data_IF_703168961159
#
_entry.id   IF_703168961159
#
_cell.length_a   1.000
_cell.length_b   1.000
_cell.length_c   1.000
_cell.angle_alpha   90.00
_cell.angle_beta   90.00
_cell.angle_gamma   90.00
#
_symmetry.space_group_name_H-M   'P 1'
#
loop_
_entity.id
_entity.type
_entity.pdbx_description
1 polymer ?
#
# COMPACT_ATOMS: atom_id res chain seq x y z
N UNK A 1 13.31 -8.32 10.83
CA UNK A 1 11.98 -8.12 10.24
C UNK A 1 11.16 -8.30 11.74
N UNK A 2 11.01 -7.29 11.87
CA UNK A 2 9.67 -7.19 13.54
C UNK A 2 8.14 -7.71 13.05
N UNK A 3 7.51 -8.63 12.95
CA UNK A 3 5.88 -8.73 12.50
C UNK A 3 5.43 -7.23 13.35
N UNK A 4 4.90 -6.41 13.15
CA UNK A 4 4.14 -5.54 14.11
C UNK A 4 2.85 -6.78 14.27
N UNK A 5 2.64 -6.67 15.52
CA UNK A 5 1.32 -7.21 16.20
C UNK A 5 -0.03 -5.96 16.06
N UNK A 6 -0.07 -5.91 14.54
CA UNK A 6 -1.00 -5.11 14.15
C UNK A 6 -2.18 -5.87 13.64
N UNK A 7 -3.30 -5.42 14.38
CA UNK A 7 -4.76 -5.72 14.60
C UNK A 7 -5.17 -5.08 13.18
N UNK A 8 -5.89 -5.98 12.43
CA UNK A 8 -6.64 -5.44 11.22
C UNK A 8 -7.25 -4.15 11.48
N UNK A 9 -6.96 -3.45 10.27
CA UNK A 9 -7.44 -1.71 10.80
C UNK A 9 -9.40 -2.11 10.89
N UNK A 10 -9.36 -1.42 12.19
CA UNK A 10 -11.18 -1.13 11.74
C UNK A 10 -11.85 -2.25 12.65
N UNK A 11 -10.55 -3.39 13.03
CA UNK A 11 -11.67 -4.76 13.54
C UNK A 11 -11.79 -4.49 15.13
N UNK A 12 -10.65 -3.68 15.70
CA UNK A 12 -11.29 -3.17 17.60
C UNK A 12 -12.48 -2.21 17.66
N UNK A 13 -12.11 -1.40 16.60
CA UNK A 13 -13.74 -0.41 16.67
C UNK A 13 -14.71 -1.24 15.94
N UNK A 14 -15.11 -2.13 14.86
CA UNK A 14 -15.93 -3.24 14.72
C UNK A 14 -16.51 -3.77 15.89
N UNK A 15 -15.70 -4.52 16.26
CA UNK A 15 -15.75 -5.10 17.89
C UNK A 15 -15.93 -4.17 19.25
N UNK A 16 -15.98 -2.94 19.07
CA UNK A 16 -16.16 -2.34 20.60
C UNK A 16 -17.84 -1.24 19.80
N UNK A 17 -18.33 -1.73 18.67
CA UNK A 17 -19.58 -1.07 17.99
C UNK A 17 -20.63 -2.09 18.24
N UNK A 18 -20.61 -3.35 18.27
CA UNK A 18 -20.69 -4.69 17.96
C UNK A 18 -21.23 -4.83 19.72
N UNK A 19 -20.25 -4.63 20.31
CA UNK A 19 -20.30 -5.22 21.81
C UNK A 19 -21.08 -3.83 22.65
N UNK A 20 -21.04 -2.37 22.13
CA UNK A 20 -22.15 -1.56 22.56
C UNK A 20 -23.74 -1.58 22.05
N UNK A 21 -23.65 -2.36 20.99
CA UNK A 21 -24.84 -2.67 20.03
C UNK A 21 -25.62 -3.61 21.13
N UNK A 22 -25.11 -4.71 21.64
CA UNK A 22 -25.41 -5.81 22.13
C UNK A 22 -25.83 -5.46 23.18
N UNK A 23 -25.27 -4.31 24.20
CA UNK A 23 -25.50 -3.71 25.62
C UNK A 23 -26.49 -3.04 25.62
N UNK A 24 -26.56 -2.53 24.39
CA UNK A 24 -27.79 -1.33 24.24
C UNK A 24 -28.89 -2.35 23.83
N UNK A 25 -29.00 -3.33 23.32
CA UNK A 25 -29.99 -4.32 22.88
C UNK A 25 -30.15 -4.95 24.05
N UNK A 26 -29.68 -4.89 25.03
CA UNK A 26 -30.05 -6.17 26.52
C UNK A 26 -30.45 -5.11 27.13
N UNK A 27 -30.45 -3.28 27.40
CA UNK A 27 -30.89 -2.55 27.94
C UNK A 27 -32.51 -2.31 27.71
N UNK A 28 -32.21 -2.15 26.68
CA UNK A 28 -33.49 -2.02 26.13
C UNK A 28 -34.92 -3.37 25.92
N UNK A 29 -34.44 -4.20 26.26
CA UNK A 29 -35.19 -5.72 26.63
C UNK A 29 -35.39 -5.41 28.16
N UNK A 30 -34.12 -5.18 29.26
CA UNK A 30 -34.74 -5.08 30.26
C UNK A 30 -35.64 -4.39 30.86
N UNK A 31 -35.62 -2.86 29.80
CA UNK A 31 -36.12 -1.71 30.27
C UNK A 31 -37.77 -2.17 29.77
N UNK A 32 -37.95 -2.94 28.06
CA UNK A 32 -39.34 -3.17 27.76
C UNK A 32 -39.69 -4.03 28.98
N UNK A 33 -39.30 -4.88 29.53
CA UNK A 33 -39.90 -6.10 30.30
C UNK A 33 -40.20 -5.26 31.91
N UNK A 34 -39.47 -4.16 32.21
CA UNK A 34 -39.92 -3.63 33.16
C UNK A 34 -41.33 -2.49 33.02
N UNK A 35 -41.21 -1.62 31.80
CA UNK A 35 -42.33 -1.29 31.46
C UNK A 35 -43.58 -2.43 31.76
N UNK A 36 -43.28 -3.87 30.86
CA UNK A 36 -44.57 -4.53 30.91
C UNK A 36 -44.95 -5.22 32.34
N UNK A 37 -44.16 -5.14 32.96
CA UNK A 37 -44.52 -5.42 34.76
C UNK A 37 -45.21 -4.72 35.43
N UNK A 38 -44.64 -3.38 35.56
CA UNK A 38 -45.22 -2.00 35.55
C UNK A 38 -46.55 -2.17 35.40
N UNK A 39 -47.23 -2.34 34.37
CA UNK A 39 -48.49 -1.88 33.48
C UNK A 39 -49.63 -3.26 34.02
N UNK A 40 -49.48 -3.85 35.27
CA UNK A 40 -50.28 -4.81 35.89
C UNK A 40 -50.17 -6.00 35.36
N UNK A 41 -49.14 -6.59 34.43
CA UNK A 41 -49.63 -7.66 34.15
C UNK A 41 -48.59 -8.75 34.71
N UNK A 42 -48.35 -8.55 36.06
CA UNK A 42 -47.29 -9.13 36.90
C UNK A 42 -47.77 -10.56 37.21
N UNK A 43 -49.25 -10.94 37.13
CA UNK A 43 -50.17 -12.32 37.31
C UNK A 43 -49.78 -13.44 36.06
N UNK A 44 -49.29 -13.07 34.67
CA UNK A 44 -49.20 -13.83 33.96
C UNK A 44 -48.23 -14.38 33.25
N UNK A 45 -46.93 -14.02 33.91
CA UNK A 45 -45.71 -14.10 33.70
C UNK A 45 -45.15 -14.54 34.85
N UNK A 46 -44.51 -15.80 35.54
CA UNK A 46 -43.95 -16.32 36.44
C UNK A 46 -42.62 -15.27 36.68
N UNK A 47 -42.77 -13.96 37.51
CA UNK A 47 -41.63 -12.65 37.47
C UNK A 47 -40.41 -13.40 38.30
N UNK A 48 -39.95 -14.63 39.34
CA UNK A 48 -38.97 -15.24 39.18
C UNK A 48 -37.88 -15.40 37.79
N UNK A 49 -38.61 -16.02 37.10
CA UNK A 49 -37.16 -16.65 35.84
C UNK A 49 -36.67 -15.88 35.18
N UNK A 50 -37.38 -14.83 34.73
CA UNK A 50 -36.30 -14.02 33.65
C UNK A 50 -35.48 -12.85 33.81
N UNK A 51 -35.85 -12.23 35.03
CA UNK A 51 -34.97 -11.30 35.89
C UNK A 51 -33.80 -11.45 36.03
N UNK A 52 -33.32 -12.69 36.17
CA UNK A 52 -32.30 -13.18 36.57
C UNK A 52 -31.18 -13.32 35.63
N UNK A 53 -31.64 -13.64 34.67
CA UNK A 53 -30.89 -14.02 33.12
C UNK A 53 -30.35 -13.05 32.47
N UNK A 54 -31.82 -11.98 32.24
CA UNK A 54 -31.37 -10.46 31.98
C UNK A 54 -30.48 -9.62 32.75
N UNK A 55 -30.15 -9.52 34.18
CA UNK A 55 -29.61 -9.21 34.52
C UNK A 55 -27.75 -9.52 34.52
N UNK A 56 -27.62 -11.48 34.41
CA UNK A 56 -26.39 -11.75 33.55
C UNK A 56 -25.89 -11.48 33.00
N UNK A 57 -26.52 -11.69 32.23
CA UNK A 57 -26.27 -10.72 30.46
C UNK A 57 -26.08 -9.68 30.06
N UNK A 58 -26.49 -8.53 31.06
CA UNK A 58 -26.39 -7.57 31.16
C UNK A 58 -24.84 -7.02 31.67
N UNK A 59 -24.90 -7.64 32.97
CA UNK A 59 -23.74 -7.27 33.34
C UNK A 59 -22.38 -7.67 33.01
N UNK A 60 -22.56 -9.16 32.07
CA UNK A 60 -21.39 -9.46 31.48
C UNK A 60 -21.26 -8.74 30.28
N UNK A 61 -22.23 -8.29 29.06
CA UNK A 61 -21.84 -7.47 27.86
C UNK A 61 -21.43 -6.05 28.94
N UNK A 62 -21.73 -5.30 29.86
CA UNK A 62 -21.44 -4.32 30.35
C UNK A 62 -19.60 -4.37 30.80
N UNK A 63 -19.06 -5.40 31.14
CA UNK A 63 -18.29 -6.06 31.81
C UNK A 63 -17.32 -6.00 30.35
N UNK A 64 -17.66 -6.64 29.10
CA UNK A 64 -17.00 -7.01 27.77
C UNK A 64 -16.71 -5.13 27.50
N UNK A 65 -17.70 -4.64 27.54
CA UNK A 65 -18.04 -3.22 26.43
C UNK A 65 -16.84 -2.15 27.72
N UNK A 66 -16.94 -2.17 29.00
CA UNK A 66 -15.57 -2.08 29.82
C UNK A 66 -14.43 -2.50 29.51
N UNK A 67 -14.20 -3.69 28.88
CA UNK A 67 -13.00 -4.44 28.87
C UNK A 67 -12.37 -4.28 27.46
N UNK A 68 -13.18 -3.56 26.53
CA UNK A 68 -12.99 -3.11 25.54
C UNK A 68 -12.38 -1.68 25.07
N UNK A 69 -12.92 -0.86 26.03
CA UNK A 69 -12.60 0.44 26.06
C UNK A 69 -11.55 0.67 27.10
N UNK A 70 -10.69 -0.32 27.19
CA UNK A 70 -9.91 -0.14 28.83
C UNK A 70 -8.45 0.18 28.00
N UNK A 71 -8.12 1.38 27.99
CA UNK A 71 -6.58 2.00 26.98
C UNK A 71 -5.33 0.91 27.84
N UNK A 72 -5.53 1.04 29.23
CA UNK A 72 -4.59 0.57 29.88
C UNK A 72 -4.17 -1.28 29.67
N UNK A 73 -5.39 -1.67 29.52
CA UNK A 73 -5.64 -3.12 29.71
C UNK A 73 -5.26 -3.37 28.02
N UNK A 74 -5.40 -2.78 26.75
CA UNK A 74 -4.85 -2.73 25.51
C UNK A 74 -3.55 -2.37 25.37
N UNK A 75 -2.67 -2.11 26.41
CA UNK A 75 -1.45 -1.50 26.46
C UNK A 75 -0.76 -3.06 27.31
N UNK A 76 -1.11 -3.19 28.06
CA UNK A 76 -0.90 -4.65 28.65
C UNK A 76 -1.11 -5.69 28.58
N UNK A 77 -1.85 -5.97 27.62
CA UNK A 77 -2.18 -7.25 27.24
C UNK A 77 -1.63 -7.26 25.54
N UNK A 78 -1.39 -6.28 25.21
CA UNK A 78 -0.85 -6.56 23.64
C UNK A 78 -1.69 -7.91 22.89
N UNK A 79 -0.60 -8.15 22.44
CA UNK A 79 -1.62 -9.46 21.06
C UNK A 79 -2.42 -10.30 21.91
N UNK A 80 -3.09 -10.44 23.06
CA UNK A 80 -3.55 -11.25 23.99
C UNK A 80 -4.83 -10.44 24.42
N UNK A 81 -4.96 -9.44 24.03
CA UNK A 81 -6.31 -8.11 24.33
C UNK A 81 -7.67 -8.87 23.68
N UNK A 82 -7.50 -9.24 22.12
CA UNK A 82 -8.44 -9.32 21.34
C UNK A 82 -8.55 -11.29 21.25
N UNK A 83 -8.23 -11.91 21.91
CA UNK A 83 -8.42 -13.11 21.95
C UNK A 83 -9.38 -13.31 23.75
N UNK A 84 -8.90 -12.68 24.10
CA UNK A 84 -9.22 -12.71 25.62
C UNK A 84 -10.97 -12.03 25.49
N UNK A 85 -10.71 -11.03 24.89
CA UNK A 85 -12.23 -10.43 24.54
C UNK A 85 -13.23 -11.54 23.79
N UNK A 86 -12.85 -12.03 22.76
CA UNK A 86 -13.57 -13.09 22.45
C UNK A 86 -14.13 -14.02 22.57
N UNK A 87 -12.82 -14.60 23.70
CA UNK A 87 -13.59 -15.81 24.77
C UNK A 87 -14.29 -14.99 25.26
N UNK A 88 -14.33 -14.06 25.86
CA UNK A 88 -15.38 -13.11 27.12
C UNK A 88 -16.89 -13.11 26.22
N UNK A 89 -16.45 -12.59 25.41
CA UNK A 89 -17.83 -12.58 24.54
C UNK A 89 -18.15 -13.63 24.01
N UNK A 90 -17.54 -14.64 23.86
CA UNK A 90 -18.37 -16.29 23.85
C UNK A 90 -18.88 -17.08 25.25
N UNK A 91 -18.21 -17.22 26.02
CA UNK A 91 -18.61 -18.18 27.23
C UNK A 91 -19.10 -16.98 27.74
N UNK A 92 -19.50 -16.42 28.41
CA UNK A 92 -20.42 -14.99 28.87
C UNK A 92 -22.05 -15.76 28.67
N UNK A 93 -22.25 -14.98 27.25
CA UNK A 93 -23.35 -16.10 26.96
C UNK A 93 -24.17 -17.19 27.04
N UNK A 94 -23.11 -17.92 26.64
CA UNK A 94 -23.53 -19.15 27.34
C UNK A 94 -23.51 -20.18 27.86
N UNK A 95 -22.68 -19.30 28.91
CA UNK A 95 -23.25 -19.81 30.58
C UNK A 95 -24.37 -19.16 30.76
N UNK A 96 -24.90 -17.83 30.49
CA UNK A 96 -26.02 -17.01 30.95
C UNK A 96 -26.99 -18.14 30.46
N UNK A 97 -27.05 -18.63 29.56
CA UNK A 97 -27.68 -19.67 28.65
C UNK A 97 -28.19 -20.91 29.43
N UNK A 98 -26.90 -21.15 29.69
CA UNK A 98 -26.63 -22.52 30.63
C UNK A 98 -27.54 -22.43 32.24
N UNK A 99 -27.24 -21.25 32.58
CA UNK A 99 -28.22 -20.98 33.93
C UNK A 99 -29.67 -20.72 33.59
N UNK A 100 -30.41 -20.41 32.76
CA UNK A 100 -31.70 -20.11 32.41
C UNK A 100 -32.10 -21.28 32.27
N UNK A 101 -31.79 -22.74 31.39
CA UNK A 101 -32.05 -23.74 31.42
C UNK A 101 -32.30 -24.36 32.51
N UNK A 102 -31.29 -24.74 33.62
CA UNK A 102 -31.16 -25.16 34.97
C UNK A 102 -32.68 -24.83 35.83
N UNK A 103 -32.81 -23.78 35.48
CA UNK A 103 -34.39 -22.81 35.87
C UNK A 103 -35.77 -23.12 35.47
N UNK A 104 -35.53 -23.64 34.70
CA UNK A 104 -36.51 -24.37 33.92
C UNK A 104 -38.06 -25.31 35.16
N UNK A 105 -39.03 -24.85 35.29
CA UNK A 105 -39.79 -25.89 35.94
C UNK A 105 -40.41 -27.36 34.99
N UNK A 106 -40.05 -28.60 35.19
CA UNK A 106 -40.27 -29.76 34.62
C UNK A 106 -41.84 -29.58 33.30
N UNK A 107 -42.39 -28.55 33.15
CA UNK A 107 -44.17 -28.75 32.40
C UNK A 107 -43.47 -28.37 31.03
N UNK A 108 -43.99 -28.79 29.46
CA UNK A 108 -44.25 -28.26 28.26
C UNK A 108 -43.43 -27.72 27.91
N UNK A 109 -43.70 -26.70 28.99
CA UNK A 109 -42.60 -24.98 28.76
C UNK A 109 -41.38 -25.16 28.55
N UNK A 110 -40.87 -26.50 28.75
CA UNK A 110 -39.18 -26.50 29.03
C UNK A 110 -38.66 -26.51 27.18
N UNK A 111 -39.55 -27.33 26.76
CA UNK A 111 -39.35 -27.88 25.36
C UNK A 111 -39.29 -26.99 24.50
N UNK A 112 -40.20 -26.05 24.69
CA UNK A 112 -40.26 -25.09 24.11
C UNK A 112 -39.64 -23.41 24.25
N UNK A 113 -39.30 -23.50 25.37
CA UNK A 113 -38.28 -22.41 26.13
C UNK A 113 -36.59 -22.80 25.59
N UNK A 114 -36.05 -23.88 26.21
CA UNK A 114 -34.94 -24.63 25.22
C UNK A 114 -34.78 -24.53 23.54
N UNK A 115 -35.74 -24.82 23.19
CA UNK A 115 -35.81 -24.70 21.59
C UNK A 115 -35.93 -22.75 21.34
N UNK A 116 -36.22 -21.98 22.19
CA UNK A 116 -36.29 -20.45 21.84
C UNK A 116 -35.09 -20.24 22.42
N UNK A 117 -34.29 -20.41 23.59
CA UNK A 117 -33.11 -19.90 24.11
C UNK A 117 -31.92 -20.55 22.79
N UNK A 118 -31.84 -21.77 22.65
CA UNK A 118 -31.27 -22.00 21.52
C UNK A 118 -30.49 -21.21 19.99
N UNK A 119 -32.15 -20.52 19.73
CA UNK A 119 -31.59 -19.94 18.80
C UNK A 119 -31.34 -18.01 19.06
N UNK A 120 -31.24 -17.83 20.32
CA UNK A 120 -30.61 -16.61 20.96
C UNK A 120 -29.50 -16.57 20.78
N UNK A 121 -28.97 -17.67 20.87
CA UNK A 121 -27.06 -17.95 20.80
C UNK A 121 -26.37 -17.74 19.17
N UNK A 122 -27.53 -17.82 18.81
CA UNK A 122 -26.91 -17.92 17.06
C UNK A 122 -27.14 -16.20 16.21
N UNK A 123 -27.29 -15.59 16.84
CA UNK A 123 -26.72 -14.26 16.60
C UNK A 123 -25.87 -13.42 17.34
N UNK A 124 -25.85 -13.75 18.39
CA UNK A 124 -24.80 -13.49 19.81
C UNK A 124 -23.11 -14.00 19.45
N UNK A 125 -23.07 -15.40 18.82
CA UNK A 125 -21.66 -16.04 18.34
C UNK A 125 -21.75 -15.84 17.38
N UNK A 126 -22.00 -15.09 16.14
CA UNK A 126 -21.82 -15.01 15.17
C UNK A 126 -20.75 -13.65 15.10
N UNK A 127 -20.72 -12.16 15.96
CA UNK A 127 -19.75 -11.61 15.79
C UNK A 127 -18.62 -11.95 16.12
N UNK A 128 -18.02 -12.75 17.36
CA UNK A 128 -16.94 -13.38 17.20
C UNK A 128 -16.61 -14.51 16.30
N UNK A 129 -17.41 -14.86 15.58
CA UNK A 129 -16.95 -15.33 14.34
C UNK A 129 -16.65 -14.56 13.09
N UNK A 130 -17.47 -13.51 13.06
CA UNK A 130 -16.88 -13.09 11.65
C UNK A 130 -15.46 -12.25 12.12
N UNK A 131 -15.08 -11.65 13.37
CA UNK A 131 -14.05 -11.10 13.65
C UNK A 131 -12.96 -12.34 13.93
N UNK A 132 -13.37 -13.31 14.10
CA UNK A 132 -12.20 -15.00 14.16
C UNK A 132 -11.90 -14.82 12.64
N UNK A 133 -12.80 -14.91 12.18
CA UNK A 133 -12.85 -15.20 10.02
C UNK A 133 -11.74 -13.70 9.33
N UNK A 134 -12.19 -12.67 10.23
CA UNK A 134 -11.39 -11.47 9.43
C UNK A 134 -9.78 -11.67 10.08
N UNK A 135 -9.54 -11.73 11.22
CA UNK A 135 -8.25 -11.30 11.80
C UNK A 135 -7.44 -13.02 11.33
N UNK A 136 -8.15 -14.23 11.19
CA UNK A 136 -7.25 -15.39 11.43
C UNK A 136 -7.67 -16.35 10.18
N UNK A 137 -6.73 -17.33 10.32
CA UNK A 137 -7.20 -18.59 9.06
C UNK A 137 -8.43 -19.28 9.87
N UNK A 138 -8.89 -19.89 7.99
CA UNK A 138 -10.12 -20.60 8.34
C UNK A 138 -9.65 -21.77 9.31
N UNK A 139 -8.47 -22.00 9.77
CA UNK A 139 -8.43 -23.25 10.57
C UNK A 139 -9.11 -22.67 12.25
N UNK A 140 -8.60 -21.59 12.46
CA UNK A 140 -9.54 -21.00 13.70
C UNK A 140 -10.98 -20.30 14.00
N UNK A 141 -11.65 -20.39 12.72
CA UNK A 141 -12.84 -20.50 12.54
C UNK A 141 -13.25 -21.95 12.66
N UNK A 142 -12.98 -23.22 12.14
CA UNK A 142 -13.13 -24.53 12.40
C UNK A 142 -12.79 -24.60 13.66
N UNK A 143 -11.71 -24.55 14.75
CA UNK A 143 -11.83 -24.73 16.06
C UNK A 143 -12.84 -23.87 17.20
N UNK A 144 -12.95 -22.19 16.67
CA UNK A 144 -14.08 -21.80 17.20
C UNK A 144 -15.23 -22.85 17.07
N UNK A 145 -15.82 -22.72 16.23
CA UNK A 145 -17.50 -23.60 15.67
C UNK A 145 -17.42 -25.08 16.39
N UNK A 146 -16.13 -25.89 16.35
CA UNK A 146 -16.04 -26.82 17.31
C UNK A 146 -15.91 -27.03 18.59
N UNK A 147 -15.48 -26.07 19.22
CA UNK A 147 -15.16 -25.55 20.62
C UNK A 147 -16.63 -24.93 21.36
N UNK A 148 -16.99 -24.32 20.48
CA UNK A 148 -18.96 -23.27 20.52
C UNK A 148 -19.63 -24.44 20.86
N UNK A 149 -19.98 -25.59 19.57
CA UNK A 149 -20.40 -26.76 19.65
C UNK A 149 -20.85 -27.69 20.81
N UNK A 150 -19.27 -27.96 21.11
CA UNK A 150 -18.60 -29.28 22.16
C UNK A 150 -19.12 -28.03 23.23
N UNK A 151 -18.87 -27.47 23.90
CA UNK A 151 -19.44 -26.24 24.79
C UNK A 151 -20.76 -26.51 25.32
N UNK A 152 -21.64 -25.89 24.01
CA UNK A 152 -22.70 -25.84 24.53
C UNK A 152 -23.54 -26.90 24.56
N UNK A 153 -22.99 -28.12 23.97
CA UNK A 153 -23.47 -29.51 24.11
C UNK A 153 -23.67 -30.11 25.73
N UNK A 154 -22.26 -29.70 25.96
CA UNK A 154 -21.72 -29.97 27.15
C UNK A 154 -22.72 -29.39 28.52
N UNK A 155 -22.81 -28.46 28.28
CA UNK A 155 -23.77 -27.21 29.17
C UNK A 155 -25.11 -27.89 28.94
N UNK A 156 -25.24 -28.18 27.63
CA UNK A 156 -27.05 -28.62 27.60
C UNK A 156 -27.27 -29.92 28.49
N UNK A 157 -25.85 -31.49 28.10
CA UNK A 157 -25.85 -32.58 29.04
C UNK A 157 -26.01 -32.58 30.31
N UNK A 158 -25.26 -31.36 30.97
CA UNK A 158 -25.10 -30.94 32.15
C UNK A 158 -26.52 -30.97 33.06
N UNK A 159 -27.38 -29.63 32.01
CA UNK A 159 -28.44 -29.35 32.24
C UNK A 159 -29.51 -30.18 32.56
N UNK A 160 -29.83 -30.94 31.08
CA UNK A 160 -31.12 -31.93 31.06
C UNK A 160 -30.78 -33.01 31.70
N UNK A 161 -29.49 -33.50 31.70
CA UNK A 161 -29.07 -34.86 31.89
C UNK A 161 -28.76 -35.91 30.50
N UNK A 162 -27.96 -36.69 30.85
CA UNK A 162 -27.77 -37.61 29.67
C UNK A 162 -29.29 -38.29 29.18
N UNK A 163 -29.06 -38.23 27.65
CA UNK A 163 -30.53 -39.14 27.83
C UNK A 163 -31.69 -38.51 27.11
N UNK A 164 -32.07 -37.73 27.70
CA UNK A 164 -33.09 -36.67 28.10
C UNK A 164 -33.70 -36.80 26.52
N UNK A 165 -34.91 -36.34 26.31
CA UNK A 165 -35.51 -36.31 25.01
C UNK A 165 -35.51 -35.12 24.40
N UNK A 166 -35.45 -33.83 25.87
CA UNK A 166 -35.67 -32.94 25.25
C UNK A 166 -34.08 -32.24 25.17
N UNK A 167 -33.31 -32.91 24.34
CA UNK A 167 -32.12 -32.98 23.88
C UNK A 167 -31.49 -32.81 22.13
N UNK A 168 -32.70 -33.81 22.02
CA UNK A 168 -32.88 -33.81 20.51
C UNK A 168 -33.37 -32.50 19.69
N UNK A 169 -33.82 -31.52 19.74
CA UNK A 169 -34.32 -30.22 19.21
C UNK A 169 -33.11 -29.01 19.44
N UNK A 170 -33.04 -29.15 20.87
CA UNK A 170 -31.26 -27.88 21.06
C UNK A 170 -30.41 -28.25 20.32
N UNK A 171 -30.11 -30.01 19.90
CA UNK A 171 -28.89 -30.75 19.38
C UNK A 171 -28.66 -30.07 17.70
N UNK A 172 -29.62 -30.34 17.50
CA UNK A 172 -30.38 -29.91 15.94
C UNK A 172 -30.04 -28.83 15.22
N UNK A 173 -30.43 -27.44 16.78
CA UNK A 173 -30.13 -26.19 16.43
C UNK A 173 -28.70 -26.06 16.62
N UNK A 174 -27.93 -26.66 17.38
CA UNK A 174 -26.51 -26.72 17.37
C UNK A 174 -25.48 -27.01 16.27
N UNK A 175 -26.06 -27.96 15.48
CA UNK A 175 -25.34 -28.75 14.59
C UNK A 175 -26.04 -27.64 13.26
N UNK A 176 -27.29 -27.34 13.07
CA UNK A 176 -27.57 -25.61 11.62
C UNK A 176 -26.98 -25.09 12.47
N UNK A 177 -26.37 -24.33 13.48
CA UNK A 177 -25.51 -23.09 13.89
C UNK A 177 -23.89 -23.42 13.20
N UNK A 178 -23.55 -24.80 13.65
CA UNK A 178 -22.41 -24.84 13.22
C UNK A 178 -21.96 -25.22 12.16
N UNK A 179 -22.80 -26.12 11.36
CA UNK A 179 -22.76 -25.93 9.44
C UNK A 179 -22.64 -24.03 8.41
N UNK A 180 -23.95 -23.45 9.45
CA UNK A 180 -24.15 -21.99 8.87
C UNK A 180 -22.80 -21.21 9.96
N UNK A 181 -21.96 -21.64 10.25
CA UNK A 181 -20.81 -20.12 10.97
C UNK A 181 -19.75 -20.62 9.92
N UNK A 182 -19.33 -22.16 9.53
CA UNK A 182 -18.60 -22.63 8.38
C UNK A 182 -18.76 -22.31 7.43
N UNK A 183 -19.83 -22.01 6.58
CA UNK A 183 -20.43 -21.58 5.39
C UNK A 183 -19.77 -20.18 5.46
N UNK A 184 -20.51 -19.27 6.45
CA UNK A 184 -20.26 -17.43 6.69
C UNK A 184 -18.42 -17.72 6.60
N UNK A 185 -17.96 -18.29 7.60
CA UNK A 185 -16.76 -18.07 7.83
C UNK A 185 -15.98 -18.20 6.86
N UNK A 186 -16.13 -19.41 6.07
CA UNK A 186 -15.56 -19.13 4.17
C UNK A 186 -15.81 -18.51 3.43
N UNK A 187 -16.79 -17.88 3.61
CA UNK A 187 -17.48 -16.85 2.34
C UNK A 187 -17.16 -15.62 2.91
N UNK A 188 -16.94 -15.02 4.85
CA UNK A 188 -15.97 -14.26 5.00
C UNK A 188 -14.59 -14.32 4.50
N UNK A 189 -13.43 -15.28 4.53
CA UNK A 189 -12.85 -15.45 4.56
C UNK A 189 -12.72 -15.36 3.15
N UNK A 190 -13.25 -15.92 2.04
CA UNK A 190 -13.07 -15.77 0.34
C UNK A 190 -13.11 -14.24 0.35
N UNK A 191 -13.91 -13.59 0.90
CA UNK A 191 -14.54 -12.18 0.71
C UNK A 191 -13.35 -11.05 0.94
N UNK A 192 -12.85 -11.66 2.08
CA UNK A 192 -11.80 -10.82 2.81
C UNK A 192 -10.47 -10.70 1.80
N UNK A 193 -10.16 -12.04 1.72
CA UNK A 193 -8.95 -12.59 0.97
C UNK A 193 -8.93 -12.09 -0.62
N UNK A 194 -9.93 -12.39 -1.36
CA UNK A 194 -10.25 -11.40 -2.78
C UNK A 194 -9.89 -9.62 -2.25
N UNK A 195 -10.85 -9.08 -1.75
CA UNK A 195 -10.71 -7.63 -1.76
C UNK A 195 -9.08 -7.51 -1.55
N UNK A 196 -8.52 -8.17 -0.65
CA UNK A 196 -7.13 -8.01 -0.42
C UNK A 196 -6.27 -8.29 -1.45
N UNK A 197 -6.35 -9.14 -2.33
CA UNK A 197 -5.73 -9.10 -4.03
C UNK A 197 -6.10 -7.96 -4.47
N UNK A 198 -7.08 -7.37 -4.64
CA UNK A 198 -7.81 -6.58 -5.67
C UNK A 198 -7.25 -5.06 -5.39
N UNK A 199 -7.03 -5.04 -3.80
CA UNK A 199 -6.24 -3.56 -3.24
C UNK A 199 -4.83 -3.80 -3.47
N UNK A 200 -4.10 -4.95 -3.64
CA UNK A 200 -2.93 -5.31 -3.73
C UNK A 200 -2.24 -4.82 -5.47
N UNK A 201 -3.05 -5.58 -6.11
CA UNK A 201 -3.03 -5.76 -7.77
C UNK A 201 -3.50 -3.87 -8.00
N UNK A 202 -4.48 -3.58 -7.71
CA UNK A 202 -4.41 -1.72 -7.45
C UNK A 202 -3.62 -0.75 -7.23
N UNK A 203 -3.05 -1.37 -6.05
CA UNK A 203 -1.90 -0.72 -5.43
C UNK A 203 -0.45 -0.73 -6.57
N UNK A 204 -0.42 -2.49 -6.80
CA UNK A 204 0.89 -2.03 -7.88
C UNK A 204 0.51 -1.91 -9.26
N UNK A 205 -0.71 -1.62 -10.07
CA UNK A 205 -1.47 -1.06 -11.15
C UNK A 205 -0.72 0.37 -11.01
N UNK A 206 -1.40 1.37 -9.59
CA UNK A 206 -0.83 2.59 -9.60
C UNK A 206 0.64 3.26 -9.69
N UNK A 207 1.55 2.51 -9.09
CA UNK A 207 3.02 2.26 -9.23
C UNK A 207 3.35 2.49 -10.25
N UNK A 208 3.03 1.44 -10.68
CA UNK A 208 3.40 1.21 -12.53
C UNK A 208 2.86 2.48 -13.27
N UNK A 209 1.87 2.79 -13.68
CA UNK A 209 1.50 3.68 -13.56
C UNK A 209 2.14 5.08 -13.95
N UNK A 210 2.33 5.58 -12.67
CA UNK A 210 3.12 6.37 -11.98
C UNK A 210 4.39 6.43 -12.17
N UNK A 211 5.28 5.20 -12.55
CA UNK A 211 6.65 5.03 -12.78
C UNK A 211 6.62 5.01 -14.60
N UNK A 212 5.56 4.59 -15.45
CA UNK A 212 5.41 5.17 -16.78
C UNK A 212 4.96 6.81 -17.20
N UNK A 213 4.47 7.59 -16.44
CA UNK A 213 4.40 8.72 -16.62
C UNK A 213 5.46 9.48 -16.01
N UNK A 214 6.39 9.07 -15.30
CA UNK A 214 7.51 9.75 -14.70
C UNK A 214 8.55 9.68 -15.85
N UNK A 215 8.83 8.13 -16.65
CA UNK A 215 9.34 8.45 -17.62
C UNK A 215 9.28 8.73 -19.03
N UNK A 216 7.90 9.39 -19.27
CA UNK A 216 7.44 9.25 -20.55
C UNK A 216 7.30 10.80 -20.34
N UNK A 217 7.45 11.60 -19.28
CA UNK A 217 7.77 13.05 -18.91
C UNK A 217 9.24 13.33 -19.06
N UNK A 218 9.80 12.39 -18.35
CA UNK A 218 10.96 12.80 -19.08
C UNK A 218 11.94 12.53 -20.21
N UNK A 219 11.47 11.36 -21.00
CA UNK A 219 11.49 11.12 -22.61
C UNK A 219 11.18 12.38 -23.29
N UNK A 220 10.09 12.94 -22.98
CA UNK A 220 9.27 14.15 -23.51
C UNK A 220 10.01 15.51 -23.35
N UNK A 221 10.52 15.50 -22.07
CA UNK A 221 11.46 16.90 -21.74
C UNK A 221 12.70 16.56 -22.44
N UNK A 222 13.15 15.23 -22.87
CA UNK A 222 14.96 15.29 -23.41
C UNK A 222 14.22 15.26 -24.99
N UNK A 223 13.53 14.75 -25.17
CA UNK A 223 13.23 15.09 -26.57
C UNK A 223 12.44 16.77 -27.57
N UNK A 224 12.39 17.36 -26.51
CA UNK A 224 11.81 18.65 -26.80
C UNK A 224 13.33 19.29 -26.43
N UNK A 225 14.35 19.86 -25.37
CA UNK A 225 15.63 19.92 -25.42
C UNK A 225 16.49 19.47 -26.77
N UNK A 226 16.40 17.98 -27.30
CA UNK A 226 16.61 18.34 -28.47
C UNK A 226 16.23 18.78 -29.83
N UNK A 227 14.88 18.93 -29.83
CA UNK A 227 13.79 19.72 -30.63
C UNK A 227 14.71 20.86 -30.87
N UNK A 228 14.66 21.67 -29.39
CA UNK A 228 14.92 23.06 -29.52
C UNK A 228 16.47 23.41 -29.42
N UNK A 229 17.43 22.35 -29.19
CA UNK A 229 18.65 22.68 -29.56
C UNK A 229 19.45 22.93 -31.21
N UNK A 230 18.76 21.72 -32.09
CA UNK A 230 18.39 21.57 -33.01
C UNK A 230 17.94 22.99 -34.11
N UNK A 231 16.55 22.96 -33.50
CA UNK A 231 16.32 24.89 -34.06
C UNK A 231 16.97 25.91 -33.85
N UNK A 232 17.07 26.49 -32.88
CA UNK A 232 18.46 27.05 -32.19
C UNK A 232 19.84 26.96 -33.02
N UNK A 233 20.05 25.99 -33.13
CA UNK A 233 21.51 25.87 -33.64
C UNK A 233 21.29 26.06 -35.36
N UNK A 234 20.49 25.72 -35.82
CA UNK A 234 20.35 26.24 -37.80
C UNK A 234 20.07 27.29 -37.47
N UNK A 235 19.36 28.05 -36.28
CA UNK A 235 19.14 29.72 -36.76
C UNK A 235 20.36 30.51 -36.55
N UNK A 236 20.63 30.37 -35.07
CA UNK A 236 21.75 31.10 -34.39
C UNK A 236 23.17 30.76 -35.65
N UNK A 237 23.32 29.31 -35.66
CA UNK A 237 24.59 29.07 -36.16
C UNK A 237 24.77 29.93 -37.78
N UNK A 238 23.52 29.31 -38.49
CA UNK A 238 23.72 30.46 -39.64
C UNK A 238 23.68 32.06 -39.73
N UNK A 239 22.94 32.64 -38.96
CA UNK A 239 23.13 34.20 -38.85
C UNK A 239 24.32 34.62 -38.38
N UNK A 240 24.89 33.82 -37.23
CA UNK A 240 26.35 34.44 -36.72
C UNK A 240 27.75 33.94 -37.91
N UNK A 241 27.22 32.73 -38.91
CA UNK A 241 28.18 32.58 -39.84
C UNK A 241 27.57 33.39 -41.15
N UNK A 242 26.85 33.76 -41.45
CA UNK A 242 26.50 35.58 -42.09
C UNK A 242 27.48 36.38 -42.09
N UNK A 243 26.64 36.75 -40.39
CA UNK A 243 27.74 38.29 -40.49
C UNK A 243 28.80 38.45 -40.25
N UNK A 244 29.40 37.28 -39.87
CA UNK A 244 30.89 36.85 -39.66
C UNK A 244 31.50 36.72 -41.18
N UNK A 245 30.83 36.36 -42.32
CA UNK A 245 30.66 36.40 -43.53
C UNK A 245 30.70 38.14 -44.42
N UNK A 246 29.77 38.21 -43.79
CA UNK A 246 29.39 39.67 -44.09
C UNK A 246 30.70 40.90 -43.38
N UNK A 247 30.72 40.83 -42.41
CA UNK A 247 32.30 41.49 -41.95
C UNK A 247 33.59 40.97 -42.11
N UNK A 248 33.98 40.01 -42.77
CA UNK A 248 34.58 39.55 -43.82
C UNK A 248 34.64 40.34 -45.02
N UNK A 249 33.47 40.59 -45.58
CA UNK A 249 33.66 41.14 -46.84
C UNK A 249 34.13 42.88 -46.72
N UNK A 250 33.71 43.36 -45.89
CA UNK A 250 33.36 44.73 -45.34
C UNK A 250 34.85 44.68 -44.93
N UNK A 251 35.58 43.98 -44.30
CA UNK A 251 37.18 44.41 -44.01
C UNK A 251 37.92 43.98 -45.44
N UNK A 252 37.62 42.90 -46.31
CA UNK A 252 37.92 43.44 -47.75
C UNK A 252 37.73 44.62 -48.44
N UNK A 253 36.81 45.35 -48.49
CA UNK A 253 36.30 46.41 -49.26
C UNK A 253 37.02 48.13 -48.11
N UNK A 254 37.31 47.63 -47.01
CA UNK A 254 37.68 49.01 -46.28
C UNK A 254 39.20 49.19 -46.42
N UNK A 255 40.10 48.42 -47.30
CA UNK A 255 41.70 47.95 -47.05
C UNK A 255 42.41 49.38 -47.27
N UNK A 256 41.46 50.69 -47.52
CA UNK A 256 41.75 51.91 -47.71
C UNK A 256 41.69 52.84 -46.77
N UNK A 257 41.11 52.28 -46.11
CA UNK A 257 40.35 53.00 -45.40
C UNK A 257 41.30 53.74 -43.43
N UNK A 258 40.91 54.17 -42.65
CA UNK A 258 41.84 54.68 -41.54
C UNK A 258 41.89 53.42 -40.28
N UNK A 259 43.12 53.28 -39.99
CA UNK A 259 43.64 52.88 -39.11
C UNK A 259 42.38 52.05 -38.03
N UNK A 260 41.56 52.76 -37.55
CA UNK A 260 40.41 53.03 -36.18
C UNK A 260 39.52 52.66 -37.19
N UNK A 261 39.27 52.16 -38.47
CA UNK A 261 37.96 51.51 -38.70
C UNK A 261 38.57 50.12 -39.47
N UNK A 262 39.63 49.92 -39.47
CA UNK A 262 39.87 48.38 -39.64
C UNK A 262 40.16 47.43 -38.13
N UNK A 263 40.49 48.34 -37.40
CA UNK A 263 40.61 48.06 -36.11
C UNK A 263 38.66 47.47 -35.37
N UNK A 264 38.33 48.03 -35.60
CA UNK A 264 36.82 48.29 -35.15
C UNK A 264 35.86 46.99 -35.88
N UNK A 265 36.60 46.62 -37.39
CA UNK A 265 36.21 45.35 -37.80
C UNK A 265 36.58 44.24 -37.28
N UNK A 266 37.81 44.47 -37.16
CA UNK A 266 38.24 43.59 -36.27
C UNK A 266 38.31 43.01 -35.19
N UNK A 267 37.73 43.50 -34.62
CA UNK A 267 37.25 43.85 -33.14
C UNK A 267 35.83 42.79 -33.43
N UNK A 268 34.89 43.53 -34.13
CA UNK A 268 33.60 43.08 -34.47
C UNK A 268 33.68 41.47 -34.78
N UNK A 269 34.65 41.12 -36.15
CA UNK A 269 34.74 39.77 -36.66
C UNK A 269 35.24 38.97 -35.16
N UNK A 270 35.66 39.29 -34.51
CA UNK A 270 36.71 38.76 -32.89
C UNK A 270 35.42 38.28 -32.45
N UNK A 271 34.23 39.29 -32.38
CA UNK A 271 33.19 39.24 -31.30
C UNK A 271 32.17 37.84 -31.86
N UNK A 272 32.06 38.45 -33.07
CA UNK A 272 30.68 37.48 -33.63
C UNK A 272 31.50 36.02 -33.65
N UNK A 273 32.80 35.47 -34.07
CA UNK A 273 33.92 34.55 -33.76
C UNK A 273 33.57 33.79 -32.43
N UNK A 274 34.13 34.60 -31.47
CA UNK A 274 33.98 34.11 -30.03
C UNK A 274 32.06 33.94 -29.53
N UNK A 275 31.31 34.60 -30.09
CA UNK A 275 29.60 34.39 -30.03
C UNK A 275 29.21 32.95 -30.78
N UNK A 276 29.48 32.77 -31.80
CA UNK A 276 29.65 31.81 -32.84
C UNK A 276 30.07 30.64 -32.03
N UNK A 277 31.27 30.11 -31.46
CA UNK A 277 31.98 29.23 -30.94
C UNK A 277 31.01 29.06 -29.13
N UNK A 278 31.02 30.24 -28.61
CA UNK A 278 30.37 29.93 -27.43
C UNK A 278 28.66 29.61 -27.42
N UNK A 279 27.79 30.26 -28.53
CA UNK A 279 26.75 29.53 -28.89
C UNK A 279 26.58 28.00 -29.47
N UNK A 280 27.37 27.30 -30.42
CA UNK A 280 28.09 26.23 -29.86
C UNK A 280 28.52 25.09 -28.71
N UNK A 281 29.13 25.73 -28.07
CA UNK A 281 29.10 24.88 -26.56
C UNK A 281 27.85 25.40 -25.84
N UNK A 282 27.07 25.80 -26.07
CA UNK A 282 25.88 26.14 -25.18
C UNK A 282 24.37 25.28 -26.18
N UNK A 283 24.58 24.96 -27.28
CA UNK A 283 23.65 24.29 -27.99
C UNK A 283 24.67 22.53 -27.47
N UNK A 284 25.87 22.73 -27.95
CA UNK A 284 26.09 21.10 -27.16
C UNK A 284 25.71 20.92 -26.18
N UNK A 285 25.04 21.75 -25.15
CA UNK A 285 25.35 20.63 -23.95
C UNK A 285 23.21 20.89 -24.00
N UNK A 286 22.79 21.37 -24.71
CA UNK A 286 21.15 21.54 -24.74
C UNK A 286 20.87 20.09 -25.56
N UNK A 287 21.93 19.63 -26.65
CA UNK A 287 21.51 18.02 -26.94
C UNK A 287 21.87 16.98 -26.43
N UNK A 288 20.36 16.26 -26.49
CA UNK A 288 20.96 14.61 -25.85
C UNK A 288 22.20 14.41 -26.35
N UNK A 289 23.24 13.42 -25.65
CA UNK A 289 24.14 12.97 -25.88
C UNK A 289 24.73 12.15 -27.03
N UNK A 290 25.60 12.24 -28.01
CA UNK A 290 26.30 11.89 -28.98
C UNK A 290 25.96 10.45 -28.97
N UNK A 291 25.33 9.53 -27.51
CA UNK A 291 25.14 8.43 -27.49
C UNK A 291 23.58 8.20 -28.08
N UNK A 292 22.94 8.63 -28.30
CA UNK A 292 21.44 8.56 -28.93
C UNK A 292 21.84 8.15 -30.58
N UNK A 293 22.48 8.56 -30.69
CA UNK A 293 22.85 8.83 -32.36
C UNK A 293 23.75 7.56 -32.95
N UNK A 294 25.17 7.75 -32.18
CA UNK A 294 25.83 7.06 -32.47
C UNK A 294 26.31 5.62 -31.60
N UNK A 295 25.59 5.31 -30.41
CA UNK A 295 25.40 4.34 -29.92
C UNK A 295 26.74 4.66 -28.91
N UNK A 296 26.72 3.37 -27.78
CA UNK A 296 27.88 3.84 -26.79
C UNK A 296 29.33 4.08 -27.04
N UNK A 297 29.62 2.94 -28.03
CA UNK A 297 31.04 3.38 -28.18
C UNK A 297 31.41 4.45 -29.08
N UNK A 298 30.60 4.04 -29.99
CA UNK A 298 31.32 5.94 -31.19
C UNK A 298 31.18 6.85 -30.81
N UNK A 299 30.01 7.05 -30.01
CA UNK A 299 29.89 8.22 -29.00
C UNK A 299 31.12 8.53 -27.76
N UNK A 300 31.65 7.56 -27.28
CA UNK A 300 33.00 7.84 -26.47
C UNK A 300 33.91 7.62 -27.14
N UNK A 301 34.34 7.02 -28.13
CA UNK A 301 35.77 7.50 -29.13
C UNK A 301 35.46 8.17 -29.83
N UNK A 302 34.49 9.11 -30.37
CA UNK A 302 34.21 10.70 -31.11
C UNK A 302 34.43 11.50 -30.43
N UNK A 303 34.02 11.41 -28.53
CA UNK A 303 34.75 12.06 -27.53
C UNK A 303 36.13 12.15 -27.23
N UNK A 304 36.30 11.05 -26.98
CA UNK A 304 37.98 11.20 -26.81
C UNK A 304 38.97 11.52 -28.14
N UNK A 305 38.92 11.24 -29.27
CA UNK A 305 39.19 12.02 -30.56
C UNK A 305 39.01 13.46 -30.52
N UNK A 306 38.03 14.14 -30.42
CA UNK A 306 38.57 15.49 -30.01
C UNK A 306 38.57 15.99 -29.00
N UNK A 307 38.83 15.54 -27.80
CA UNK A 307 39.73 15.99 -26.46
C UNK A 307 40.67 15.65 -26.62
N UNK A 308 41.34 14.62 -27.50
CA UNK A 308 43.26 14.33 -27.22
C UNK A 308 43.50 14.90 -28.57
N UNK A 309 42.72 15.43 -29.64
CA UNK A 309 42.91 16.25 -30.46
C UNK A 309 42.92 17.88 -30.36
N UNK A 310 42.74 18.21 -29.33
CA UNK A 310 42.59 19.75 -28.30
C UNK A 310 43.72 19.45 -27.65
N UNK A 311 43.86 18.48 -26.90
CA UNK A 311 45.25 18.11 -26.14
C UNK A 311 46.42 18.19 -26.69
N UNK A 312 46.64 18.12 -28.07
CA UNK A 312 47.36 17.21 -28.58
C UNK A 312 48.21 15.99 -28.51
N UNK A 313 47.17 15.03 -27.64
CA UNK A 313 47.90 13.85 -26.87
C UNK A 313 47.31 12.96 -27.86
N UNK A 314 48.36 11.94 -28.42
CA UNK A 314 48.05 10.41 -28.63
C UNK A 314 46.80 9.42 -28.11
N UNK A 315 45.77 9.04 -28.70
CA UNK A 315 44.38 8.35 -28.46
C UNK A 315 44.90 6.45 -28.62
N UNK A 316 45.07 5.94 -27.92
CA UNK A 316 45.05 4.71 -27.97
C UNK A 316 43.38 4.50 -27.46
N UNK A 317 42.91 3.39 -28.37
CA UNK A 317 41.65 3.18 -28.44
C UNK A 317 41.23 1.60 -28.11
N UNK A 318 40.50 0.81 -27.29
CA UNK A 318 40.41 -0.46 -27.75
C UNK A 318 38.71 -0.32 -26.80
N UNK A 319 37.73 -1.35 -27.69
CA UNK A 319 36.43 -1.65 -27.91
C UNK A 319 36.27 -2.69 -28.34
N UNK A 320 35.44 -3.64 -27.69
CA UNK A 320 34.62 -5.13 -28.29
C UNK A 320 33.74 -4.00 -29.70
N UNK A 321 33.92 -5.89 -30.95
CA UNK A 321 33.00 -4.91 -31.90
C UNK A 321 31.46 -5.10 -31.92
N UNK A 322 31.07 -5.33 -30.68
CA UNK A 322 29.28 -5.14 -30.50
C UNK A 322 29.58 -5.27 -29.22
N UNK A 323 29.05 -4.39 -28.24
CA UNK A 323 28.49 -4.09 -26.96
C UNK A 323 27.14 -4.55 -27.09
N UNK A 324 26.83 -6.08 -26.61
CA UNK A 324 25.41 -6.05 -26.00
C UNK A 324 25.36 -6.10 -24.93
N UNK A 325 23.67 -5.63 -25.06
CA UNK A 325 23.11 -5.41 -24.19
C UNK A 325 22.89 -4.50 -22.24
N UNK A 326 23.62 -3.27 -23.14
CA UNK A 326 23.75 -2.24 -21.81
C UNK A 326 22.87 -1.60 -21.92
N UNK A 327 21.87 -1.20 -21.04
CA UNK A 327 20.40 -0.44 -20.47
C UNK A 327 20.81 0.66 -21.27
N UNK A 328 19.92 1.61 -21.72
CA UNK A 328 19.93 3.17 -21.60
C UNK A 328 20.67 4.08 -20.70
N UNK A 329 20.23 3.53 -19.85
CA UNK A 329 21.03 4.49 -18.68
C UNK A 329 22.17 4.35 -18.22
N UNK A 330 22.39 2.89 -18.16
CA UNK A 330 24.08 2.64 -18.13
C UNK A 330 24.87 3.00 -18.98
N UNK A 331 24.63 3.29 -20.26
CA UNK A 331 25.37 3.74 -21.34
C UNK A 331 25.34 5.17 -21.30
N UNK A 332 24.32 6.05 -20.66
CA UNK A 332 24.31 7.21 -20.43
C UNK A 332 25.39 7.78 -19.25
N UNK A 333 25.25 6.53 -18.03
CA UNK A 333 26.19 7.13 -16.66
C UNK A 333 27.70 6.72 -17.59
N UNK A 334 28.03 5.43 -18.34
CA UNK A 334 29.42 5.35 -18.88
C UNK A 334 29.86 6.67 -19.78
N UNK A 335 28.80 7.20 -20.49
CA UNK A 335 29.48 8.43 -21.40
C UNK A 335 29.52 9.58 -20.69
N UNK A 336 28.64 9.99 -19.48
CA UNK A 336 29.19 10.88 -18.52
C UNK A 336 30.38 10.74 -17.86
N UNK A 337 30.55 9.61 -17.32
CA UNK A 337 31.94 9.18 -16.80
C UNK A 337 33.07 10.02 -17.50
N UNK A 338 33.00 9.17 -18.60
CA UNK A 338 33.86 9.18 -20.04
C UNK A 338 34.29 10.67 -20.18
N UNK A 339 33.00 11.48 -20.50
CA UNK A 339 33.21 13.32 -20.35
C UNK A 339 34.30 13.84 -19.41
N UNK A 340 33.63 13.60 -18.17
CA UNK A 340 34.18 14.21 -16.93
C UNK A 340 35.90 13.78 -16.96
N UNK A 341 36.25 12.31 -17.79
CA UNK A 341 37.37 11.81 -17.21
C UNK A 341 38.54 12.59 -18.01
N UNK A 342 37.64 12.49 -19.15
CA UNK A 342 38.35 13.08 -20.17
C UNK A 342 38.73 14.80 -20.05
N UNK A 343 37.75 15.46 -20.00
CA UNK A 343 37.49 16.62 -19.63
C UNK A 343 38.64 17.04 -18.44
N UNK A 344 38.77 16.77 -17.68
CA UNK A 344 39.57 16.57 -16.19
C UNK A 344 41.24 15.99 -16.88
N UNK A 345 41.11 15.15 -17.51
CA UNK A 345 42.50 14.68 -18.34
C UNK A 345 43.17 16.70 -19.21
N UNK A 346 42.33 16.86 -19.79
CA UNK A 346 42.53 18.33 -20.65
C UNK A 346 43.01 19.30 -19.78
N UNK A 347 41.84 19.56 -18.33
CA UNK A 347 42.15 20.57 -17.67
C UNK A 347 43.32 20.28 -16.50
N UNK A 348 43.94 19.36 -16.38
CA UNK A 348 44.67 18.96 -15.18
C UNK A 348 46.15 18.43 -15.19
N UNK A 349 45.95 17.20 -16.46
CA UNK A 349 46.97 15.96 -16.65
C UNK A 349 47.82 16.83 -17.74
N UNK A 350 47.85 16.84 -18.52
CA UNK A 350 48.94 17.93 -19.64
C UNK A 350 49.37 16.20 -20.15
N UNK A 351 48.03 15.24 -20.33
CA UNK A 351 48.99 14.12 -20.98
C UNK A 351 49.21 14.11 -22.18
N UNK A 352 50.23 13.37 -22.47
CA UNK A 352 50.94 13.27 -24.28
C UNK A 352 50.00 12.00 -24.46
N UNK A 353 49.46 10.45 -24.06
CA UNK A 353 49.18 10.01 -24.17
C UNK A 353 48.20 9.34 -23.39
N UNK A 354 47.06 9.17 -24.06
CA UNK A 354 45.59 8.30 -23.44
C UNK A 354 44.99 7.33 -23.96
N UNK A 355 44.79 6.59 -22.72
CA UNK A 355 43.73 5.10 -23.21
C UNK A 355 42.60 5.05 -22.77
N UNK A 356 42.05 4.60 -23.98
CA UNK A 356 40.26 4.59 -23.57
C UNK A 356 39.81 2.92 -24.23
N UNK A 357 39.47 2.24 -23.07
CA UNK A 357 39.03 0.72 -23.27
C UNK A 357 37.55 0.87 -22.68
N UNK A 358 36.91 0.55 -23.90
CA UNK A 358 35.23 -0.10 -23.03
C UNK A 358 34.88 -1.76 -23.02
#
# INVERSE_FOLDING_TARGET
>A
MTQTNTFEPGLLSVFRLLAGLRLGLLVLAVASRSIWLGAGNAQLVSAKYGDYFAIFDLVEATLLVIYLWWPAGQRRLGRWFLPVGLLLACIGPMVGHYLALTRLSPDDLIEMRALLGAWQLIPILFVPLILIAWQYSFRWVIYYCLATAGFDLALKVMALGWGSPFLLAPTGAVVTRTIAYLIVGYMVIRLMTFQRQQRHALAQANRQLTHYATTLEQLTISRERNRLARELHDTLAHTLSASAVQLEAIKVSVETGSAQTQSIVDQALQTTRSGLSETRRALQSLRASPLEDLGLALAVRHLAEMQTTRAGAELIWQSPAVLRDVPPAVEQSIYRVAQEALENMVRHAAACHVSVRL
#
